data_IF_960438691802
#
_entry.id   IF_960438691802
#
_cell.length_a   1.000
_cell.length_b   1.000
_cell.length_c   1.000
_cell.angle_alpha   90.00
_cell.angle_beta   90.00
_cell.angle_gamma   90.00
#
_symmetry.space_group_name_H-M   'P 1'
#
loop_
_entity.id
_entity.type
_entity.pdbx_description
1 polymer ?
#
# COMPACT_ATOMS: atom_id res chain seq x y z
N UNK A 1 5.23 -9.51 20.05
CA UNK A 1 4.17 -10.76 20.08
C UNK A 1 4.81 -11.92 20.30
N UNK A 2 4.01 -12.41 21.60
CA UNK A 2 4.44 -14.08 22.09
C UNK A 2 3.99 -15.35 21.42
N UNK A 3 4.18 -16.17 21.64
CA UNK A 3 3.94 -17.24 20.98
C UNK A 3 3.50 -18.33 21.97
N UNK A 4 1.73 -18.31 21.64
CA UNK A 4 1.17 -19.21 22.90
C UNK A 4 1.02 -19.93 22.11
N UNK A 5 0.84 -21.26 23.40
CA UNK A 5 0.54 -22.95 23.06
C UNK A 5 -0.67 -23.10 22.10
N UNK A 6 -1.26 -22.23 21.88
CA UNK A 6 -2.77 -22.08 20.90
C UNK A 6 -2.35 -21.73 19.30
N UNK A 7 -0.95 -21.01 19.09
CA UNK A 7 -0.05 -20.36 18.02
C UNK A 7 0.08 -21.48 16.53
N UNK A 8 -1.12 -21.29 15.94
CA UNK A 8 -0.69 -22.58 14.42
C UNK A 8 0.58 -22.72 14.16
N UNK A 9 1.42 -23.92 14.07
CA UNK A 9 2.88 -24.42 14.00
C UNK A 9 3.38 -23.57 13.00
N UNK A 10 2.35 -22.88 11.71
CA UNK A 10 3.18 -22.96 10.69
C UNK A 10 3.51 -21.23 10.98
N UNK A 11 2.83 -20.49 11.73
CA UNK A 11 3.51 -19.30 12.33
C UNK A 11 4.28 -18.65 13.05
N UNK A 12 4.99 -19.78 13.99
CA UNK A 12 5.94 -19.65 14.77
C UNK A 12 7.15 -19.04 14.59
N UNK A 13 7.73 -19.96 13.09
CA UNK A 13 8.86 -18.98 12.30
C UNK A 13 8.46 -17.84 12.26
N UNK A 14 7.62 -17.61 11.89
CA UNK A 14 7.31 -16.41 11.03
C UNK A 14 7.42 -15.13 12.51
N UNK A 15 6.56 -15.62 13.50
CA UNK A 15 6.43 -14.67 14.51
C UNK A 15 8.22 -14.23 15.17
N UNK A 16 9.21 -15.09 14.95
CA UNK A 16 10.04 -14.85 15.86
C UNK A 16 11.10 -13.71 14.33
N UNK A 17 10.86 -13.99 13.20
CA UNK A 17 10.99 -13.33 12.18
C UNK A 17 10.77 -11.57 12.50
N UNK A 18 9.61 -11.66 13.07
CA UNK A 18 8.42 -10.23 12.76
C UNK A 18 8.84 -9.46 14.08
N UNK A 19 9.40 -10.34 14.97
CA UNK A 19 9.70 -10.07 16.15
C UNK A 19 11.07 -9.04 16.18
N UNK A 20 12.25 -9.94 15.34
CA UNK A 20 13.47 -9.56 15.07
C UNK A 20 13.34 -8.31 14.09
N UNK A 21 12.69 -8.01 13.11
CA UNK A 21 11.99 -6.94 12.28
C UNK A 21 11.85 -5.71 12.84
N UNK A 22 11.12 -6.38 13.87
CA UNK A 22 9.82 -5.10 14.56
C UNK A 22 11.63 -4.21 15.63
N UNK A 23 12.31 -4.87 16.20
CA UNK A 23 13.54 -4.14 17.13
C UNK A 23 14.87 -3.74 16.07
N UNK A 24 14.83 -4.14 14.91
CA UNK A 24 16.12 -4.42 14.16
C UNK A 24 16.14 -2.40 13.88
N UNK A 25 17.19 -2.12 14.09
CA UNK A 25 17.59 -0.47 14.20
C UNK A 25 18.36 -0.82 12.10
N UNK A 26 17.82 -0.14 11.55
CA UNK A 26 18.22 0.21 9.71
C UNK A 26 19.07 1.23 10.14
N UNK A 27 18.82 2.33 10.47
CA UNK A 27 19.26 3.79 10.32
C UNK A 27 19.04 4.72 11.40
N UNK A 28 20.16 5.26 11.92
CA UNK A 28 20.31 6.59 12.86
C UNK A 28 20.90 7.72 12.42
N UNK A 29 21.24 8.74 12.94
CA UNK A 29 21.55 10.31 12.60
C UNK A 29 20.38 11.35 12.25
N UNK A 30 21.18 12.72 12.06
CA UNK A 30 20.76 13.79 12.22
C UNK A 30 20.25 14.20 10.74
N UNK A 31 19.27 14.86 10.60
CA UNK A 31 18.96 15.48 9.53
C UNK A 31 17.92 16.47 10.02
N UNK A 32 17.75 17.31 8.61
CA UNK A 32 16.86 18.63 8.86
C UNK A 32 15.57 17.98 8.15
N UNK A 33 13.91 18.19 9.47
CA UNK A 33 12.88 17.65 8.96
C UNK A 33 11.79 18.97 8.83
N UNK A 34 10.70 18.85 7.73
CA UNK A 34 9.81 20.03 7.32
C UNK A 34 8.57 19.20 7.06
N UNK A 35 7.77 19.79 8.16
CA UNK A 35 6.34 19.49 8.14
C UNK A 35 5.27 19.90 6.95
N UNK A 36 5.83 19.62 5.77
CA UNK A 36 5.22 20.16 4.37
C UNK A 36 3.51 20.17 4.57
N UNK A 37 3.35 19.00 4.61
CA UNK A 37 1.36 18.47 4.22
C UNK A 37 1.24 18.20 5.46
N UNK A 38 -0.22 18.70 5.93
CA UNK A 38 -0.91 17.78 7.13
C UNK A 38 -2.04 16.62 6.81
N UNK A 39 -2.52 16.14 7.86
CA UNK A 39 -3.71 15.37 7.64
C UNK A 39 -4.89 15.38 5.85
N UNK A 40 -5.29 16.42 5.85
CA UNK A 40 -5.77 16.78 5.12
C UNK A 40 -5.37 16.59 3.63
N UNK A 41 -4.03 16.60 3.66
CA UNK A 41 -3.25 17.13 2.39
C UNK A 41 -2.67 18.87 2.11
N UNK A 42 -3.44 19.57 3.13
CA UNK A 42 -3.10 21.35 2.68
C UNK A 42 -1.62 21.57 3.07
N UNK A 43 -0.95 22.58 2.69
CA UNK A 43 0.11 22.95 2.97
C UNK A 43 0.00 23.32 4.71
N UNK A 44 0.98 22.60 5.75
CA UNK A 44 1.18 23.21 6.70
C UNK A 44 1.44 24.04 7.19
N UNK A 45 0.71 25.48 7.98
CA UNK A 45 1.05 26.96 8.17
C UNK A 45 2.28 26.88 8.68
N UNK A 46 3.04 26.32 9.90
CA UNK A 46 4.23 26.31 10.38
C UNK A 46 5.11 25.15 9.36
N UNK A 47 5.36 25.96 8.41
CA UNK A 47 6.64 25.44 7.79
C UNK A 47 8.23 25.87 7.54
N UNK A 48 8.87 25.24 8.89
CA UNK A 48 10.04 25.53 9.11
C UNK A 48 10.79 23.79 9.41
N UNK A 49 11.94 24.30 9.16
CA UNK A 49 13.04 23.20 9.22
C UNK A 49 13.60 22.55 10.51
N UNK A 50 13.09 21.70 11.17
CA UNK A 50 13.58 21.14 12.54
C UNK A 50 14.68 20.28 12.62
N UNK A 51 16.06 20.93 13.03
CA UNK A 51 17.42 19.90 13.13
C UNK A 51 16.36 18.52 14.16
N UNK A 52 16.28 17.01 13.64
CA UNK A 52 16.02 15.99 14.35
C UNK A 52 17.02 14.98 14.68
N UNK A 53 17.52 14.56 15.52
CA UNK A 53 17.89 12.90 16.10
C UNK A 53 16.86 11.96 15.35
N UNK A 54 17.26 11.07 14.25
CA UNK A 54 16.21 10.13 14.25
C UNK A 54 17.04 8.87 14.40
N UNK A 55 16.04 7.90 14.47
CA UNK A 55 16.45 6.46 14.58
C UNK A 55 15.38 5.35 13.98
N UNK A 56 15.65 4.85 12.51
CA UNK A 56 14.83 3.86 11.98
C UNK A 56 14.63 2.06 12.63
N UNK A 57 13.46 2.24 13.09
CA UNK A 57 13.73 0.91 14.17
C UNK A 57 12.28 0.12 13.54
N UNK A 58 12.48 -1.21 12.89
CA UNK A 58 11.63 -1.43 12.24
C UNK A 58 11.14 -0.86 10.97
N UNK A 59 9.55 -0.75 10.89
CA UNK A 59 9.32 0.51 10.00
C UNK A 59 8.56 1.61 10.70
N UNK A 60 9.00 1.77 11.80
CA UNK A 60 9.06 3.24 12.98
C UNK A 60 10.15 4.00 12.92
N UNK A 61 10.07 5.22 12.33
CA UNK A 61 11.29 6.56 12.53
C UNK A 61 10.36 7.45 13.44
N UNK A 62 11.49 6.88 14.34
CA UNK A 62 11.67 7.65 15.69
C UNK A 62 12.23 9.25 15.87
N UNK A 63 11.55 10.76 15.94
CA UNK A 63 12.56 11.82 15.93
C UNK A 63 12.71 12.47 17.93
N UNK A 64 13.59 12.75 17.36
CA UNK A 64 13.45 13.73 18.59
C UNK A 64 14.39 14.79 17.98
N UNK A 65 13.67 15.91 18.56
CA UNK A 65 14.25 17.57 18.28
C UNK A 65 15.45 17.83 19.29
N UNK A 66 16.35 18.38 18.01
CA UNK A 66 17.90 18.41 18.39
C UNK A 66 18.21 19.36 19.82
N UNK A 67 17.29 20.33 19.65
CA UNK A 67 17.15 21.73 20.47
C UNK A 67 16.66 21.21 21.90
N UNK A 68 15.34 20.32 21.60
CA UNK A 68 14.98 19.83 23.12
C UNK A 68 16.12 18.73 23.56
N UNK A 69 16.64 18.06 22.73
CA UNK A 69 17.86 17.27 23.58
C UNK A 69 19.19 17.75 24.14
N UNK A 70 19.67 19.04 23.70
CA UNK A 70 20.28 19.71 23.84
C UNK A 70 19.88 20.41 25.42
N UNK A 71 18.52 20.69 25.36
CA UNK A 71 18.51 21.74 26.70
C UNK A 71 17.85 20.37 27.80
N UNK A 72 17.94 19.25 27.61
CA UNK A 72 17.44 18.17 28.18
C UNK A 72 18.88 17.56 29.01
N UNK A 73 19.91 17.93 28.53
CA UNK A 73 21.14 17.66 28.68
C UNK A 73 21.25 15.76 29.50
N UNK A 74 21.79 15.52 29.93
CA UNK A 74 22.21 13.75 30.04
C UNK A 74 20.87 13.29 31.37
N UNK A 75 20.47 13.98 32.00
CA UNK A 75 19.25 13.90 33.06
C UNK A 75 18.06 13.77 32.09
N UNK A 76 17.83 14.64 31.33
CA UNK A 76 16.60 14.95 31.00
C UNK A 76 15.78 13.71 29.61
N UNK A 77 14.45 13.31 30.00
CA UNK A 77 13.71 12.45 28.76
C UNK A 77 13.32 13.51 28.05
N UNK A 78 13.74 13.46 26.55
CA UNK A 78 12.58 14.32 25.82
C UNK A 78 12.05 13.04 24.66
N UNK A 79 10.81 13.26 24.62
CA UNK A 79 9.83 12.25 24.04
C UNK A 79 9.75 12.26 22.11
N UNK A 80 10.31 10.97 21.83
CA UNK A 80 9.96 11.15 20.36
C UNK A 80 8.54 11.53 19.77
N UNK A 81 8.99 12.00 18.55
CA UNK A 81 7.68 11.66 17.69
C UNK A 81 8.03 10.63 16.94
N UNK A 82 6.91 10.32 16.10
CA UNK A 82 6.96 8.66 15.47
C UNK A 82 6.14 9.12 13.89
N UNK A 83 7.24 8.53 13.03
CA UNK A 83 6.21 8.20 11.84
C UNK A 83 6.26 6.84 11.39
N UNK A 84 5.22 6.33 11.05
CA UNK A 84 5.10 4.90 10.74
C UNK A 84 5.05 4.82 9.03
N UNK A 85 6.18 4.26 8.71
CA UNK A 85 6.54 4.07 7.70
C UNK A 85 6.04 2.86 6.43
N UNK A 86 4.97 1.87 7.15
CA UNK A 86 4.62 0.63 6.77
C UNK A 86 3.90 0.77 5.31
N UNK A 87 2.88 2.29 5.28
CA UNK A 87 2.45 2.30 4.17
C UNK A 87 3.18 3.48 3.63
N UNK A 88 4.37 4.32 3.69
CA UNK A 88 4.42 5.60 3.35
C UNK A 88 5.14 4.98 1.74
N UNK A 89 4.91 6.26 1.04
CA UNK A 89 6.20 6.26 -0.42
C UNK A 89 7.06 7.47 0.26
N UNK A 90 7.90 7.08 -0.86
CA UNK A 90 9.23 7.90 -0.40
C UNK A 90 9.83 8.27 -1.79
N UNK A 91 10.24 9.78 -2.21
CA UNK A 91 10.81 9.82 -3.25
C UNK A 91 12.04 10.94 -2.92
N UNK A 92 13.41 10.72 -3.59
CA UNK A 92 14.45 11.79 -3.94
C UNK A 92 13.45 13.06 -4.90
N UNK A 93 14.14 13.80 -4.12
CA UNK A 93 13.40 15.31 -4.43
C UNK A 93 15.21 15.49 -4.87
N UNK A 94 15.65 16.30 -6.18
CA UNK A 94 16.90 16.40 -6.89
C UNK A 94 16.94 17.79 -6.45
N UNK A 95 16.12 18.53 -6.50
CA UNK A 95 16.04 20.40 -6.39
C UNK A 95 14.77 20.74 -5.97
N UNK A 96 14.73 21.35 -4.15
CA UNK A 96 13.93 22.07 -4.28
C UNK A 96 13.89 23.27 -4.27
N UNK A 97 13.28 24.57 -4.24
CA UNK A 97 13.41 25.63 -5.10
C UNK A 97 13.19 26.49 -3.73
N UNK A 98 14.57 27.35 -3.14
CA UNK A 98 13.80 28.34 -2.41
C UNK A 98 13.11 29.35 -2.59
N UNK A 99 12.64 30.34 -1.16
CA UNK A 99 11.46 31.02 -1.56
C UNK A 99 12.22 32.55 -1.62
N UNK A 100 13.74 32.64 -1.52
CA UNK A 100 14.53 33.89 -2.06
C UNK A 100 15.10 33.40 -3.60
N UNK A 101 15.28 34.09 -4.33
CA UNK A 101 15.63 33.51 -5.63
C UNK A 101 17.23 34.18 -5.43
N UNK A 102 17.68 34.38 -4.98
CA UNK A 102 19.28 34.64 -4.35
C UNK A 102 20.23 33.10 -3.73
N UNK A 103 19.06 32.31 -2.88
CA UNK A 103 19.57 31.22 -2.55
C UNK A 103 19.59 30.22 -3.30
N UNK A 104 20.48 29.07 -3.38
CA UNK A 104 20.62 28.06 -4.43
C UNK A 104 19.91 27.05 -3.56
N UNK A 105 19.04 26.47 -4.72
CA UNK A 105 17.95 25.51 -4.18
C UNK A 105 18.92 24.16 -3.68
N UNK A 106 17.93 24.31 -2.67
CA UNK A 106 18.06 22.89 -1.47
C UNK A 106 18.38 21.70 -2.37
N UNK A 107 19.44 20.76 -2.16
CA UNK A 107 19.97 19.28 -2.57
C UNK A 107 19.38 18.20 -1.50
N UNK A 108 19.54 17.51 -1.98
CA UNK A 108 19.70 16.01 -0.85
C UNK A 108 18.19 15.95 0.09
N UNK A 109 17.32 16.02 -0.75
CA UNK A 109 15.67 15.68 -0.15
C UNK A 109 15.27 14.67 -0.29
N UNK A 110 14.82 13.81 0.51
CA UNK A 110 13.69 12.66 0.56
C UNK A 110 12.11 13.35 1.04
N UNK A 111 11.26 13.05 0.20
CA UNK A 111 9.92 13.00 0.61
C UNK A 111 9.72 11.82 1.00
N UNK A 112 9.01 11.83 2.07
CA UNK A 112 7.89 11.10 2.63
C UNK A 112 6.03 11.01 2.74
N UNK A 113 5.62 10.28 2.41
CA UNK A 113 4.21 10.67 2.12
C UNK A 113 3.59 9.37 2.90
N UNK A 114 2.88 9.48 4.21
CA UNK A 114 2.20 8.57 4.50
C UNK A 114 0.40 7.94 3.85
N UNK A 115 0.25 7.36 4.06
CA UNK A 115 -1.36 7.14 3.87
C UNK A 115 -2.86 7.75 4.31
N UNK A 116 -2.24 8.38 5.23
CA UNK A 116 -2.63 9.57 6.01
C UNK A 116 -3.06 10.72 5.52
N UNK A 117 -2.09 11.07 4.34
CA UNK A 117 -2.22 12.22 3.19
C UNK A 117 -1.19 12.92 4.04
N UNK A 118 -0.38 12.98 4.95
CA UNK A 118 0.53 13.97 5.55
C UNK A 118 1.88 13.74 4.41
N UNK A 119 2.74 14.85 4.18
CA UNK A 119 4.08 14.72 3.76
C UNK A 119 4.95 15.21 4.21
N UNK A 120 6.10 14.55 4.59
CA UNK A 120 7.18 15.66 5.14
C UNK A 120 8.49 15.15 4.43
N UNK A 121 9.39 16.32 4.89
CA UNK A 121 10.46 16.82 3.62
C UNK A 121 12.03 16.62 4.72
N UNK A 122 12.93 15.81 4.69
CA UNK A 122 13.99 15.20 4.99
C UNK A 122 14.93 16.24 4.53
N UNK A 123 15.61 16.96 4.88
CA UNK A 123 17.16 17.40 3.96
C UNK A 123 18.03 16.83 4.79
N UNK A 124 19.33 15.85 3.90
CA UNK A 124 20.29 15.58 4.60
C UNK A 124 21.66 16.26 4.10
N UNK A 125 22.51 16.68 5.00
CA UNK A 125 23.72 17.30 5.01
C UNK A 125 24.63 16.92 3.55
N UNK A 126 24.44 15.83 3.26
CA UNK A 126 25.00 15.15 2.25
C UNK A 126 24.27 14.34 1.28
N UNK A 127 24.74 14.31 -0.51
CA UNK A 127 24.18 12.79 -1.09
C UNK A 127 24.70 11.51 -0.46
N UNK A 128 25.23 11.15 -0.18
CA UNK A 128 26.09 10.08 0.62
C UNK A 128 24.85 9.68 1.82
N UNK A 129 24.13 10.13 2.76
CA UNK A 129 23.83 10.22 3.84
C UNK A 129 22.02 10.25 3.37
N UNK A 130 22.05 10.75 2.35
CA UNK A 130 20.59 10.46 1.87
C UNK A 130 20.26 9.27 0.64
N UNK A 131 21.30 8.74 0.66
CA UNK A 131 21.37 7.54 -0.18
C UNK A 131 21.38 6.15 1.42
N UNK A 132 21.77 6.59 2.09
CA UNK A 132 21.92 5.54 3.29
C UNK A 132 20.55 5.62 3.84
N UNK A 133 19.91 6.88 4.40
CA UNK A 133 18.63 7.11 4.64
C UNK A 133 17.79 5.79 3.51
N UNK A 134 17.52 6.74 2.54
CA UNK A 134 16.74 5.96 1.63
C UNK A 134 16.79 4.09 1.00
N UNK A 135 18.26 3.73 1.42
CA UNK A 135 18.67 2.49 0.90
C UNK A 135 17.74 1.61 2.37
N UNK A 136 18.09 2.52 3.59
CA UNK A 136 17.85 2.01 5.02
C UNK A 136 16.18 2.06 4.84
N UNK A 137 15.41 2.99 4.62
CA UNK A 137 14.15 2.93 4.70
C UNK A 137 13.73 2.08 3.77
N UNK A 138 14.11 1.42 2.43
CA UNK A 138 13.33 1.02 1.03
C UNK A 138 13.49 -0.88 2.11
N UNK A 139 14.96 -0.68 2.95
CA UNK A 139 15.12 -2.31 3.22
C UNK A 139 14.23 -2.83 4.56
N UNK A 140 13.94 -1.69 4.97
CA UNK A 140 12.92 -1.96 6.20
C UNK A 140 11.25 -2.02 5.72
N UNK A 141 10.88 -0.93 4.84
CA UNK A 141 9.83 -1.46 4.51
C UNK A 141 9.63 -2.50 3.29
N UNK A 142 10.59 -3.31 2.41
CA UNK A 142 10.70 -4.65 2.07
C UNK A 142 10.75 -5.43 2.38
N UNK A 143 11.36 -5.58 3.69
CA UNK A 143 11.24 -6.55 5.02
C UNK A 143 9.91 -6.95 5.25
N UNK A 144 9.62 -5.93 5.90
CA UNK A 144 8.18 -5.69 6.62
C UNK A 144 7.08 -6.42 5.38
N UNK A 145 7.37 -6.04 4.13
CA UNK A 145 6.22 -6.08 3.44
C UNK A 145 6.45 -7.96 3.01
N UNK A 146 7.56 -8.74 2.79
CA UNK A 146 7.87 -9.83 2.47
C UNK A 146 7.68 -10.97 3.96
N UNK A 147 7.84 -10.65 5.20
CA UNK A 147 7.25 -10.74 6.48
C UNK A 147 5.49 -10.77 6.72
N UNK A 148 5.23 -9.87 5.91
CA UNK A 148 3.60 -9.87 6.19
C UNK A 148 2.92 -10.71 4.99
N UNK A 149 3.33 -10.74 4.00
CA UNK A 149 2.96 -11.69 3.04
C UNK A 149 3.42 -13.05 3.42
N UNK A 150 4.51 -13.24 4.16
CA UNK A 150 4.80 -14.98 4.65
C UNK A 150 3.71 -15.45 5.57
N UNK A 151 3.33 -14.19 6.68
CA UNK A 151 2.44 -14.23 7.83
C UNK A 151 0.78 -14.89 7.07
N UNK A 152 0.78 -13.98 6.26
CA UNK A 152 -0.32 -14.18 5.24
C UNK A 152 -0.76 -15.56 4.84
N UNK A 153 0.63 -16.00 4.04
CA UNK A 153 0.53 -17.27 3.19
C UNK A 153 0.58 -17.90 4.17
N UNK A 154 1.28 -18.25 5.63
CA UNK A 154 0.99 -19.20 6.52
C UNK A 154 -0.17 -19.39 7.19
N UNK A 155 -0.89 -18.21 7.38
CA UNK A 155 -2.50 -18.38 8.17
C UNK A 155 -3.32 -18.98 6.65
N UNK A 156 -2.94 -18.57 5.74
CA UNK A 156 -4.23 -19.37 5.22
C UNK A 156 -4.02 -20.38 5.42
N UNK A 157 -2.51 -20.87 5.16
CA UNK A 157 -1.99 -22.83 4.47
C UNK A 157 -2.81 -22.97 6.03
N UNK A 158 -2.04 -22.90 7.43
CA UNK A 158 -2.73 -23.52 8.46
C UNK A 158 -4.47 -23.43 8.87
N UNK A 159 -4.98 -22.15 7.96
CA UNK A 159 -6.72 -22.36 8.36
C UNK A 159 -7.19 -22.99 7.17
N UNK A 160 -6.39 -22.67 5.74
CA UNK A 160 -6.94 -23.66 5.02
C UNK A 160 -7.17 -25.39 5.14
N UNK A 161 -6.21 -25.72 6.15
CA UNK A 161 -6.48 -27.22 6.37
C UNK A 161 -7.86 -27.24 7.16
N UNK A 162 -8.30 -26.36 7.95
CA UNK A 162 -9.57 -26.91 8.34
C UNK A 162 -10.56 -26.22 8.09
N UNK A 163 -10.45 -25.74 7.00
CA UNK A 163 -12.16 -25.00 6.25
C UNK A 163 -12.43 -26.06 5.46
N UNK A 164 -13.61 -26.87 5.43
CA UNK A 164 -14.68 -27.62 4.48
C UNK A 164 -14.72 -27.23 3.07
N UNK A 165 -15.30 -25.78 2.73
CA UNK A 165 -15.11 -25.15 2.01
C UNK A 165 -14.43 -24.28 1.02
N UNK A 166 -13.04 -24.70 0.97
CA UNK A 166 -11.75 -23.53 -0.01
C UNK A 166 -12.21 -23.36 -1.27
N UNK A 167 -12.51 -24.76 -1.56
CA UNK A 167 -12.60 -24.41 -3.24
C UNK A 167 -13.93 -23.59 -3.43
N UNK A 168 -15.03 -22.85 -2.63
CA UNK A 168 -16.31 -22.09 -2.65
C UNK A 168 -15.36 -20.74 -2.41
N UNK A 169 -14.41 -20.67 -1.28
CA UNK A 169 -13.38 -19.31 -1.25
C UNK A 169 -12.68 -18.94 -2.52
N UNK A 170 -11.73 -20.17 -3.03
CA UNK A 170 -11.06 -19.62 -4.41
C UNK A 170 -11.66 -20.04 -5.42
N UNK A 171 -13.26 -19.54 -5.42
CA UNK A 171 -14.03 -19.77 -6.98
C UNK A 171 -14.11 -18.49 -7.43
N UNK A 172 -13.89 -18.65 -8.54
CA UNK A 172 -13.25 -17.24 -9.60
C UNK A 172 -14.47 -16.81 -9.63
N UNK A 173 -14.29 -15.09 -9.47
CA UNK A 173 -15.55 -13.90 -9.33
C UNK A 173 -16.11 -14.02 -10.88
N UNK A 174 -17.26 -14.66 -11.15
CA UNK A 174 -17.60 -14.64 -12.52
C UNK A 174 -18.70 -12.85 -12.99
N UNK A 175 -18.49 -12.23 -11.94
CA UNK A 175 -19.10 -10.70 -12.34
C UNK A 175 -18.27 -9.77 -11.64
N UNK A 176 -18.32 -8.66 -12.77
CA UNK A 176 -17.48 -7.40 -12.79
C UNK A 176 -18.10 -6.83 -11.06
N UNK A 177 -16.89 -6.01 -10.93
CA UNK A 177 -17.30 -5.47 -9.74
C UNK A 177 -16.65 -3.98 -9.74
N UNK A 178 -17.42 -3.15 -9.12
CA UNK A 178 -17.19 -1.89 -9.46
C UNK A 178 -17.44 -0.92 -8.04
N UNK A 179 -16.87 -0.07 -7.71
CA UNK A 179 -16.52 0.52 -6.53
C UNK A 179 -16.09 2.34 -6.47
N UNK A 180 -16.21 3.18 -5.86
CA UNK A 180 -15.49 3.97 -5.41
C UNK A 180 -14.35 3.76 -4.60
N UNK A 181 -13.10 4.12 -4.97
CA UNK A 181 -11.74 3.77 -4.02
C UNK A 181 -11.22 5.30 -4.44
N UNK A 182 -10.02 4.97 -2.86
CA UNK A 182 -8.63 5.90 -3.07
C UNK A 182 -8.19 5.56 -3.22
N UNK A 183 -7.15 5.64 -4.18
CA UNK A 183 -6.35 4.96 -4.90
C UNK A 183 -4.52 6.00 -5.20
N UNK A 184 -3.74 5.38 -4.75
CA UNK A 184 -2.12 5.90 -5.06
C UNK A 184 -1.49 5.17 -5.93
N UNK A 185 -1.37 6.05 -6.79
CA UNK A 185 -0.38 4.84 -8.46
C UNK A 185 1.19 5.18 -8.11
N UNK A 186 1.80 4.16 -6.84
CA UNK A 186 3.14 4.14 -6.99
C UNK A 186 3.51 5.34 -5.77
N UNK A 187 5.18 5.79 -5.25
CA UNK A 187 5.51 6.52 -4.72
C UNK A 187 5.16 7.96 -4.76
N UNK A 188 4.98 8.41 -4.20
CA UNK A 188 5.00 10.23 -4.12
C UNK A 188 4.43 10.45 -4.70
N UNK A 189 3.37 10.02 -5.16
CA UNK A 189 2.18 10.46 -5.91
C UNK A 189 0.79 10.98 -4.31
N UNK A 190 -0.20 12.12 -4.40
CA UNK A 190 -1.51 12.07 -3.97
C UNK A 190 -2.68 10.92 -4.26
N UNK A 191 -2.90 10.51 -2.99
CA UNK A 191 -4.46 9.97 -3.05
C UNK A 191 -5.19 10.55 -4.00
N UNK A 192 -5.68 10.03 -4.52
CA UNK A 192 -6.53 10.05 -5.69
C UNK A 192 -8.10 9.20 -5.63
N UNK A 193 -9.58 9.91 -5.46
CA UNK A 193 -10.64 9.16 -6.08
C UNK A 193 -10.93 8.97 -7.12
N UNK A 194 -11.15 7.28 -7.67
CA UNK A 194 -11.57 6.96 -8.64
C UNK A 194 -12.47 5.49 -8.51
N UNK A 195 -13.70 5.41 -9.45
CA UNK A 195 -14.26 4.73 -10.08
C UNK A 195 -13.35 3.53 -10.52
N UNK A 196 -13.08 2.35 -9.63
CA UNK A 196 -12.42 0.99 -9.72
C UNK A 196 -13.51 0.36 -10.49
N UNK A 197 -13.06 -0.51 -11.42
CA UNK A 197 -13.71 -1.48 -12.10
C UNK A 197 -12.95 -2.77 -11.98
N UNK A 198 -13.22 -3.78 -11.61
CA UNK A 198 -12.51 -5.15 -11.24
C UNK A 198 -13.45 -6.03 -12.70
N UNK A 199 -12.92 -6.26 -13.18
CA UNK A 199 -13.15 -7.23 -14.54
C UNK A 199 -12.28 -8.67 -14.66
N UNK A 200 -13.29 -9.98 -14.08
CA UNK A 200 -12.83 -11.10 -14.08
C UNK A 200 -12.68 -11.73 -15.58
N UNK A 201 -11.57 -12.77 -15.86
CA UNK A 201 -11.56 -13.51 -17.20
C UNK A 201 -12.75 -13.92 -17.78
N UNK A 202 -12.36 -13.47 -19.25
CA UNK A 202 -14.15 -13.81 -19.75
C UNK A 202 -13.97 -15.81 -19.69
N UNK A 203 -14.84 -16.52 -19.26
CA UNK A 203 -15.10 -17.95 -19.33
C UNK A 203 -15.85 -18.17 -20.80
N UNK A 204 -15.74 -17.29 -21.64
CA UNK A 204 -16.48 -18.10 -22.92
C UNK A 204 -14.86 -17.92 -23.28
N UNK A 205 -14.37 -17.28 -23.42
CA UNK A 205 -12.96 -17.26 -23.72
C UNK A 205 -11.75 -18.00 -23.64
N UNK A 206 -12.03 -18.45 -21.82
CA UNK A 206 -11.04 -19.61 -21.49
C UNK A 206 -12.23 -20.79 -21.72
N UNK A 207 -13.17 -21.35 -22.15
CA UNK A 207 -13.33 -22.10 -23.07
C UNK A 207 -13.31 -22.52 -24.71
N UNK A 208 -13.19 -21.19 -24.63
CA UNK A 208 -12.65 -21.59 -26.22
C UNK A 208 -11.21 -21.91 -26.86
N UNK A 209 -10.49 -21.37 -26.20
CA UNK A 209 -8.58 -21.63 -25.23
C UNK A 209 -9.01 -23.17 -25.16
N UNK A 210 -9.15 -23.18 -23.75
CA UNK A 210 -9.17 -24.61 -23.81
C UNK A 210 -9.70 -25.53 -24.73
N UNK A 211 -10.66 -25.38 -25.38
CA UNK A 211 -11.26 -26.60 -26.80
C UNK A 211 -9.86 -26.40 -27.96
N UNK A 212 -9.21 -25.38 -28.05
CA UNK A 212 -8.32 -25.02 -28.78
C UNK A 212 -7.16 -25.74 -28.44
N UNK A 213 -6.52 -25.97 -27.26
CA UNK A 213 -5.60 -26.47 -26.83
C UNK A 213 -5.60 -27.79 -26.70
N UNK A 214 -6.99 -28.74 -26.51
CA UNK A 214 -7.18 -30.11 -26.52
C UNK A 214 -6.95 -30.54 -28.03
N UNK A 215 -7.37 -29.67 -28.81
CA UNK A 215 -7.18 -30.05 -30.31
C UNK A 215 -5.48 -30.06 -31.27
N UNK A 216 -4.66 -29.73 -30.10
CA UNK A 216 -2.84 -29.64 -30.14
C UNK A 216 -2.53 -30.56 -29.61
N UNK A 217 -1.13 -30.82 -30.35
CA UNK A 217 -0.85 -32.28 -30.44
C UNK A 217 -0.18 -32.44 -28.98
N UNK A 218 -0.03 -33.95 -28.58
CA UNK A 218 0.58 -34.24 -27.01
C UNK A 218 2.37 -33.67 -27.56
N UNK A 219 3.07 -33.48 -28.28
CA UNK A 219 4.24 -33.00 -28.34
C UNK A 219 4.45 -31.45 -28.39
N UNK A 220 3.35 -30.61 -28.74
CA UNK A 220 3.24 -29.45 -28.98
C UNK A 220 3.40 -28.69 -27.13
N UNK A 221 4.62 -27.94 -27.05
CA UNK A 221 4.80 -27.41 -25.79
C UNK A 221 4.40 -26.11 -25.13
N UNK A 222 3.58 -25.38 -26.18
CA UNK A 222 3.09 -24.05 -25.91
C UNK A 222 2.09 -24.24 -24.60
N UNK A 223 2.80 -23.36 -24.14
CA UNK A 223 1.96 -23.47 -22.51
C UNK A 223 0.60 -22.48 -23.08
N UNK A 224 -1.02 -22.83 -22.22
CA UNK A 224 -2.39 -21.89 -22.54
C UNK A 224 -1.79 -20.66 -22.06
N UNK A 225 -2.41 -19.83 -23.04
CA UNK A 225 -2.63 -18.19 -23.00
C UNK A 225 -3.22 -18.54 -21.22
N UNK A 226 -3.14 -17.55 -20.28
CA UNK A 226 -3.02 -17.23 -19.33
C UNK A 226 -4.58 -16.42 -19.50
N UNK A 227 -5.65 -16.43 -19.13
CA UNK A 227 -6.24 -15.35 -19.36
C UNK A 227 -6.61 -14.31 -18.53
N UNK A 228 -6.17 -13.19 -18.26
CA UNK A 228 -5.90 -12.28 -17.72
C UNK A 228 -7.25 -11.53 -17.19
N UNK A 229 -7.78 -10.91 -15.79
CA UNK A 229 -8.53 -9.95 -15.69
C UNK A 229 -8.13 -8.94 -15.77
N UNK A 230 -8.72 -7.61 -15.32
CA UNK A 230 -7.81 -6.40 -15.31
C UNK A 230 -8.41 -5.38 -13.93
N UNK A 231 -8.20 -4.54 -13.71
CA UNK A 231 -8.36 -3.57 -12.39
C UNK A 231 -8.27 -2.17 -13.27
N UNK A 232 -9.28 -1.38 -14.08
CA UNK A 232 -9.32 0.09 -14.36
C UNK A 232 -9.72 1.01 -13.27
N UNK A 233 -9.42 2.14 -13.50
CA UNK A 233 -9.32 3.45 -12.53
C UNK A 233 -9.87 4.37 -13.31
N UNK A 234 -11.12 4.92 -12.66
CA UNK A 234 -11.83 5.98 -13.56
C UNK A 234 -11.87 7.33 -12.90
N UNK A 235 -11.81 8.93 -13.45
CA UNK A 235 -11.98 9.77 -12.57
C UNK A 235 -13.66 9.81 -12.09
N UNK A 236 -15.04 9.37 -13.31
CA UNK A 236 -16.26 9.88 -12.57
C UNK A 236 -16.75 8.08 -13.50
N UNK A 237 -17.84 8.07 -12.34
CA UNK A 237 -18.47 6.99 -12.91
C UNK A 237 -19.16 7.46 -14.11
N UNK A 238 -19.29 6.23 -15.00
CA UNK A 238 -20.26 6.26 -16.02
C UNK A 238 -21.24 5.02 -16.21
N UNK A 239 -22.12 5.34 -16.65
CA UNK A 239 -23.15 3.80 -16.47
C UNK A 239 -23.29 2.97 -18.17
N UNK A 240 -23.21 2.09 -17.91
CA UNK A 240 -23.47 1.12 -19.53
C UNK A 240 -22.49 1.56 -20.43
N UNK A 241 -23.38 1.99 -22.10
CA UNK A 241 -22.46 1.93 -22.84
C UNK A 241 -21.35 3.23 -23.20
N UNK A 242 -21.60 3.90 -21.88
CA UNK A 242 -20.43 5.31 -22.13
C UNK A 242 -19.49 4.79 -21.18
N UNK A 243 -19.71 3.71 -20.14
CA UNK A 243 -18.08 3.35 -19.96
C UNK A 243 -17.20 3.10 -20.50
N UNK A 244 -18.19 1.70 -21.69
CA UNK A 244 -17.32 1.25 -22.68
C UNK A 244 -16.20 2.00 -23.54
N UNK A 245 -16.92 3.26 -23.68
CA UNK A 245 -16.17 4.14 -24.28
C UNK A 245 -15.14 5.34 -23.71
N UNK A 246 -15.09 5.21 -22.06
CA UNK A 246 -14.45 5.87 -21.49
C UNK A 246 -12.88 5.39 -21.30
N UNK A 247 -12.26 6.68 -21.78
CA UNK A 247 -10.47 5.96 -21.43
C UNK A 247 -10.47 5.84 -19.46
N UNK A 248 -9.57 4.83 -19.19
CA UNK A 248 -9.15 4.51 -17.97
C UNK A 248 -8.11 5.55 -16.98
N UNK A 249 -7.91 6.20 -16.36
CA UNK A 249 -6.66 6.97 -15.82
C UNK A 249 -5.58 6.15 -15.61
N UNK A 250 -5.92 4.91 -15.29
CA UNK A 250 -4.81 3.91 -15.06
C UNK A 250 -5.46 2.24 -14.98
N UNK A 251 -4.75 1.52 -15.66
CA UNK A 251 -5.21 0.00 -15.30
C UNK A 251 -4.07 -1.08 -14.86
N UNK A 252 -4.49 -1.81 -14.60
CA UNK A 252 -3.56 -2.92 -14.13
C UNK A 252 -3.93 -4.30 -14.72
N UNK A 253 -3.17 -4.73 -15.89
CA UNK A 253 -3.20 -6.64 -16.71
C UNK A 253 -2.86 -7.22 -16.00
N UNK A 254 -2.30 -7.18 -15.17
CA UNK A 254 -1.02 -8.03 -14.86
C UNK A 254 -0.64 -7.85 -12.90
N UNK A 255 -1.59 -8.27 -12.42
CA UNK A 255 -1.62 -8.26 -10.94
C UNK A 255 -0.85 -9.70 -10.31
N UNK A 256 0.72 -9.09 -9.69
CA UNK A 256 1.07 -10.67 -9.44
C UNK A 256 0.96 -10.98 -8.21
N UNK A 257 0.82 -9.87 -7.19
CA UNK A 257 0.66 -9.81 -5.49
C UNK A 257 0.23 -8.30 -5.35
N UNK A 258 -0.83 -9.20 -4.54
CA UNK A 258 -1.77 -8.02 -3.70
C UNK A 258 -1.86 -9.20 -2.08
N UNK A 259 -1.72 -7.66 -1.32
CA UNK A 259 -1.82 -8.18 0.16
C UNK A 259 -2.31 -6.53 1.02
N UNK A 260 -3.15 -7.28 2.16
CA UNK A 260 -3.23 -6.12 2.89
C UNK A 260 -2.06 -5.91 3.83
N UNK A 261 -2.32 -3.76 4.10
CA UNK A 261 -1.64 -3.34 5.21
C UNK A 261 -2.71 -3.15 6.05
N UNK A 262 -2.03 -3.57 7.10
CA UNK A 262 -2.29 -3.31 8.81
C UNK A 262 -1.59 -2.52 9.44
N UNK A 263 -2.14 -1.50 9.57
CA UNK A 263 -1.02 -0.51 10.96
C UNK A 263 -1.11 -1.07 11.99
N UNK A 264 0.07 -0.87 12.42
CA UNK A 264 0.71 -1.65 13.93
C UNK A 264 -0.41 -1.26 15.05
N UNK A 265 -0.99 -0.16 15.09
CA UNK A 265 -1.93 0.18 16.08
C UNK A 265 -3.78 -0.58 15.83
N UNK A 266 -3.68 -1.45 16.51
CA UNK A 266 -5.06 -1.90 17.06
C UNK A 266 -6.19 -1.44 16.31
N UNK A 267 -6.56 -0.51 16.83
CA UNK A 267 -7.41 0.78 16.71
C UNK A 267 -7.58 0.73 15.04
N UNK A 268 -6.85 1.22 14.70
CA UNK A 268 -6.38 1.52 12.74
C UNK A 268 -6.85 -0.14 12.29
N UNK A 269 -6.70 -1.14 12.77
CA UNK A 269 -6.54 -2.22 11.51
C UNK A 269 -8.18 -2.50 11.68
N UNK A 270 -8.98 -2.50 12.12
CA UNK A 270 -10.63 -2.24 11.85
C UNK A 270 -11.08 -1.51 11.33
N UNK A 271 -10.48 0.01 10.90
CA UNK A 271 -11.06 1.02 10.75
C UNK A 271 -10.57 0.73 8.75
N UNK A 272 -8.69 0.00 8.56
CA UNK A 272 -7.91 0.30 7.61
C UNK A 272 -8.21 -1.19 7.19
N UNK A 273 -8.56 -0.68 5.23
CA UNK A 273 -8.98 -1.60 4.96
C UNK A 273 -7.64 -1.46 2.95
N UNK A 274 -6.47 -0.77 3.77
CA UNK A 274 -5.65 -0.47 2.71
C UNK A 274 -5.08 -1.78 1.78
N UNK A 275 -5.06 -2.32 0.95
CA UNK A 275 -4.07 -3.09 -0.30
C UNK A 275 -3.23 -2.66 -1.04
N UNK A 276 -2.27 -3.28 -1.14
CA UNK A 276 -1.12 -3.31 -1.96
C UNK A 276 -1.50 -4.36 -2.85
N UNK A 277 -0.96 -3.47 -3.92
CA UNK A 277 -1.49 -4.34 -5.46
C UNK A 277 -0.20 -4.39 -6.43
N UNK A 278 0.47 -5.23 -6.37
CA UNK A 278 1.91 -5.33 -7.22
C UNK A 278 1.49 -6.07 -9.15
N UNK A 279 1.86 -5.07 -10.10
CA UNK A 279 1.77 -5.76 -11.37
C UNK A 279 2.55 -4.55 -11.97
N UNK A 280 1.80 -4.75 -13.58
CA UNK A 280 2.17 -3.82 -14.45
C UNK A 280 1.04 -3.18 -14.44
N UNK A 281 1.57 -1.73 -14.13
CA UNK A 281 0.75 -0.56 -13.74
C UNK A 281 0.67 0.27 -15.20
N UNK A 282 -0.26 0.61 -16.47
CA UNK A 282 -0.39 1.47 -17.57
C UNK A 282 -1.19 2.74 -16.82
N UNK A 283 -0.66 4.18 -16.83
CA UNK A 283 -1.19 5.12 -16.92
C UNK A 283 -1.93 5.41 -17.86
N UNK A 284 -2.63 6.31 -18.37
CA UNK A 284 -3.16 6.62 -19.78
C UNK A 284 -3.23 7.79 -19.85
N UNK A 285 -1.88 8.55 -19.42
CA UNK A 285 -1.41 10.25 -19.80
C UNK A 285 -1.28 10.23 -20.90
N UNK A 286 -0.90 11.32 -21.46
CA UNK A 286 -0.13 11.49 -23.11
C UNK A 286 0.80 12.20 -22.74
N UNK A 287 2.43 11.03 -22.87
CA UNK A 287 2.04 9.49 -23.62
C UNK A 287 2.16 8.86 -22.59
N UNK A 288 0.96 7.59 -22.75
CA UNK A 288 0.17 6.24 -22.01
C UNK A 288 2.34 6.20 -21.64
N UNK A 289 2.18 5.69 -20.54
CA UNK A 289 3.59 4.97 -19.48
C UNK A 289 2.92 3.60 -19.08
N UNK A 290 3.33 2.69 -19.20
CA UNK A 290 3.76 1.42 -18.50
C UNK A 290 4.84 1.11 -17.93
N UNK A 291 4.86 0.46 -16.87
CA UNK A 291 5.73 0.22 -15.85
C UNK A 291 5.18 -0.86 -14.33
N UNK A 292 5.95 -1.84 -14.31
CA UNK A 292 5.95 -2.48 -13.30
C UNK A 292 6.38 -1.36 -11.73
N UNK A 293 5.34 -1.94 -10.98
CA UNK A 293 4.97 -0.82 -9.86
C UNK A 293 4.85 -1.45 -8.80
N UNK A 294 4.24 -0.37 -7.74
CA UNK A 294 2.90 -0.90 -7.40
C UNK A 294 1.46 0.15 -7.36
N UNK A 295 0.73 -0.11 -6.59
CA UNK A 295 -0.68 0.63 -6.42
C UNK A 295 -1.12 0.58 -4.81
N UNK A 296 -1.47 1.14 -3.95
CA UNK A 296 -2.31 1.32 -2.90
C UNK A 296 -3.91 1.28 -2.89
N UNK A 297 -4.57 0.76 -2.42
CA UNK A 297 -6.53 0.85 -2.85
C UNK A 297 -7.13 1.00 -1.18
N UNK A 298 -7.48 1.97 -1.22
CA UNK A 298 -8.47 1.79 0.31
C UNK A 298 -9.63 2.25 -0.16
N UNK A 299 -10.88 1.61 0.49
CA UNK A 299 -12.35 2.31 0.17
C UNK A 299 -12.44 3.52 0.40
N UNK A 300 -13.40 4.40 0.02
CA UNK A 300 -14.35 5.75 0.28
C UNK A 300 -14.93 5.53 1.39
N UNK A 301 -14.49 5.65 2.43
CA UNK A 301 -15.76 5.92 3.39
C UNK A 301 -16.54 7.12 3.29
N UNK A 302 -17.95 6.66 2.73
CA UNK A 302 -19.00 7.48 2.73
C UNK A 302 -19.03 8.21 4.33
N UNK A 303 -19.66 9.21 4.32
CA UNK A 303 -19.98 9.80 5.53
C UNK A 303 -21.51 9.11 5.28
N UNK A 304 -21.97 8.48 6.98
CA UNK A 304 -23.34 8.11 7.19
C UNK A 304 -23.87 9.36 7.16
N UNK A 305 -25.13 9.32 5.75
CA UNK A 305 -26.33 10.26 5.94
C UNK A 305 -26.84 9.99 7.74
N UNK A 306 -26.67 10.96 7.88
CA UNK A 306 -27.53 10.83 9.49
C UNK A 306 -29.01 10.65 9.09
N UNK A 307 -29.54 9.48 9.16
CA UNK A 307 -30.72 9.01 9.61
C UNK A 307 -30.94 8.79 11.32
N UNK A 308 -31.77 10.00 11.39
CA UNK A 308 -32.01 9.66 13.32
C UNK A 308 -32.54 8.39 13.59
N UNK A 309 -32.61 8.18 15.05
CA UNK A 309 -32.95 7.64 15.61
C UNK A 309 -32.82 5.92 15.42
N UNK A 310 -32.62 5.32 16.93
CA UNK A 310 -32.33 4.39 17.27
C UNK A 310 -32.03 2.55 16.48
N UNK A 311 -30.54 2.53 16.77
CA UNK A 311 -29.89 1.16 16.78
C UNK A 311 -28.44 1.08 16.65
N UNK A 312 -27.97 1.00 17.65
CA UNK A 312 -26.25 0.36 17.87
C UNK A 312 -26.22 -0.67 17.29
N UNK A 313 -25.95 -0.73 15.94
CA UNK A 313 -24.90 -1.87 14.96
C UNK A 313 -23.79 -0.75 14.13
N UNK A 314 -22.45 -1.37 14.26
CA UNK A 314 -21.91 -0.32 13.66
C UNK A 314 -21.86 -0.11 12.56
N UNK A 315 -21.96 0.97 12.53
CA UNK A 315 -21.86 1.93 11.04
C UNK A 315 -20.45 1.12 9.88
N UNK A 316 -19.60 1.11 10.81
CA UNK A 316 -18.78 0.25 9.98
C UNK A 316 -18.92 -1.06 9.33
N UNK A 317 -19.81 -1.48 10.06
CA UNK A 317 -20.30 -3.21 9.22
C UNK A 317 -20.79 -3.45 7.88
N UNK A 318 -21.88 -1.91 7.79
CA UNK A 318 -22.45 -1.72 6.38
C UNK A 318 -21.15 -1.34 5.59
N UNK A 319 -20.49 -0.27 5.77
CA UNK A 319 -19.14 0.30 4.59
C UNK A 319 -18.57 -0.59 4.42
N UNK A 320 -18.28 -2.14 4.71
CA UNK A 320 -16.59 -2.60 4.81
C UNK A 320 -17.41 -4.00 4.36
N UNK A 321 -18.93 -4.25 4.28
CA UNK A 321 -19.23 -5.54 3.12
C UNK A 321 -19.06 -4.86 1.67
N UNK A 322 -19.18 -4.25 1.05
CA UNK A 322 -19.08 -3.96 -0.38
C UNK A 322 -17.52 -4.09 -0.60
N UNK A 323 -16.18 -3.31 0.32
CA UNK A 323 -15.15 -3.61 0.07
C UNK A 323 -14.55 -5.04 0.13
N UNK A 324 -15.03 -5.90 1.09
CA UNK A 324 -14.63 -7.27 1.24
C UNK A 324 -14.56 -7.77 0.27
N UNK A 325 -15.70 -7.66 -0.54
CA UNK A 325 -15.38 -7.86 -2.42
C UNK A 325 -14.79 -7.49 -3.29
N UNK A 326 -14.26 -6.22 -2.80
CA UNK A 326 -13.54 -5.74 -4.16
C UNK A 326 -12.19 -5.92 -3.92
N UNK A 327 -11.95 -6.18 -2.16
CA UNK A 327 -10.52 -6.84 -1.92
C UNK A 327 -10.20 -8.31 -1.90
N UNK A 328 -11.02 -9.38 -1.98
CA UNK A 328 -11.10 -10.61 -2.36
C UNK A 328 -10.73 -10.72 -3.74
N UNK A 329 -11.81 -9.80 -4.38
CA UNK A 329 -11.46 -10.28 -6.37
C UNK A 329 -10.49 -9.72 -6.49
N UNK A 330 -9.74 -8.66 -5.72
CA UNK A 330 -8.23 -8.32 -6.37
C UNK A 330 -7.39 -8.90 -5.93
N UNK A 331 -7.27 -10.04 -4.36
CA UNK A 331 -6.88 -11.20 -4.14
C UNK A 331 -6.89 -12.26 -4.75
N UNK A 332 -7.83 -12.42 -5.46
CA UNK A 332 -7.76 -14.15 -6.68
C UNK A 332 -7.72 -13.33 -7.68
N UNK A 333 -7.36 -12.26 -8.35
CA UNK A 333 -7.10 -12.23 -9.88
C UNK A 333 -5.29 -11.87 -9.68
N UNK A 334 -4.75 -11.57 -8.39
CA UNK A 334 -3.31 -11.91 -8.01
C UNK A 334 -2.84 -13.17 -8.06
N UNK A 335 -3.46 -14.30 -6.82
CA UNK A 335 -3.27 -15.53 -6.96
C UNK A 335 -3.09 -16.04 -8.59
N UNK A 336 -4.57 -15.99 -9.25
CA UNK A 336 -4.19 -16.11 -10.69
C UNK A 336 -3.29 -16.33 -12.04
N UNK A 337 -2.23 -15.21 -11.66
CA UNK A 337 -1.40 -14.71 -11.90
C UNK A 337 0.24 -15.66 -12.04
N UNK A 338 -0.22 -16.26 -10.53
CA UNK A 338 1.30 -17.21 -10.51
C UNK A 338 0.90 -18.83 -10.86
N UNK A 339 0.13 -18.66 -11.35
CA UNK A 339 -0.13 -20.42 -12.09
C UNK A 339 0.23 -20.41 -13.54
#
# INVERSE_FOLDING_TARGET
>A
MDVNEDTIPELQPIFTFLNSHANKLYQEGYFLKLDDQNTQGKPNPDRTWTECFAQLVGTVLSLWDAAELDAAGEDGEVLPKFINLTDASIKMIESLPTKSNDEQPLQNILSISTAGRNRYLLHFNSHHSLIQWTAGIRLAMFEHSTLQEAYTGALIAGKGKTLNNINVIMERARFKTEEWVRVRFGAGVPWRRCWCVITPPDEKEYQKLQKEMRKKSPYDRSHPPLLKGDIKFYDTKKDGKKQKKAKPIASITDAYSSYAIYPQAKSLIDASTLIKVEGNITIHSEPPSSTEGFVFIMPEVHPARETGENGSKSLLDNACLPWKKVARQIEVLAAEALD
#
